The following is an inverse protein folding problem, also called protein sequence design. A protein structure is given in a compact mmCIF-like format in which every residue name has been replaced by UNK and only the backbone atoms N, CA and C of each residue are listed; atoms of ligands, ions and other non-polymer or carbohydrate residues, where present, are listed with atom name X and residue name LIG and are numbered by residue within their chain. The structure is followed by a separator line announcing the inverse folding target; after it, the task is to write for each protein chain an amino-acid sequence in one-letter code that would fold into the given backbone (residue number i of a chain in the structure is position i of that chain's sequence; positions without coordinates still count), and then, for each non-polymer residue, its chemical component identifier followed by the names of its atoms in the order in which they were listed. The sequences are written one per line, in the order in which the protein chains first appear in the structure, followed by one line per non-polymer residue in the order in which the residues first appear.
data_IF_982345997558
#
_entry.id   IF_982345997558
#
_cell.length_a   1.000
_cell.length_b   1.000
_cell.length_c   1.000
_cell.angle_alpha   90.00
_cell.angle_beta   90.00
_cell.angle_gamma   90.00
#
_symmetry.space_group_name_H-M   'P 1'
#
loop_
_entity.id
_entity.type
_entity.pdbx_description
1 polymer ?
#
# COMPACT_ATOMS: atom_id res chain seq x y z
N UNK A 1 26.96 47.03 33.31
CA UNK A 1 27.95 46.06 32.43
C UNK A 1 26.38 44.33 32.79
N UNK A 2 25.93 44.63 31.63
CA UNK A 2 25.23 43.27 31.67
C UNK A 2 25.22 42.78 30.13
N UNK A 3 25.25 41.48 30.12
CA UNK A 3 25.85 40.62 29.30
C UNK A 3 24.43 40.09 28.64
N UNK A 4 23.80 40.19 27.58
CA UNK A 4 22.81 38.60 26.81
C UNK A 4 23.65 37.85 26.97
N UNK A 5 22.75 36.89 28.04
CA UNK A 5 23.53 35.26 27.93
C UNK A 5 23.03 34.52 26.93
N UNK A 6 23.25 34.40 25.54
CA UNK A 6 22.86 34.07 24.38
C UNK A 6 22.95 32.51 24.26
N UNK A 7 21.24 31.90 24.84
CA UNK A 7 21.57 30.65 25.10
C UNK A 7 21.34 30.31 23.44
N UNK A 8 22.03 29.65 23.25
CA UNK A 8 22.32 28.44 22.17
C UNK A 8 21.69 27.70 22.58
N UNK A 9 20.34 27.45 22.08
CA UNK A 9 19.69 26.07 21.79
C UNK A 9 20.05 25.15 20.82
N UNK A 10 20.73 24.42 21.39
CA UNK A 10 21.19 23.17 20.29
C UNK A 10 19.62 22.89 19.53
N UNK A 11 20.26 23.64 17.93
CA UNK A 11 19.08 23.15 16.57
C UNK A 11 18.96 21.63 16.74
N UNK A 12 18.44 20.54 17.37
CA UNK A 12 17.88 19.40 16.76
C UNK A 12 17.86 19.37 15.44
N UNK A 13 18.35 19.02 14.87
CA UNK A 13 18.00 17.94 13.08
C UNK A 13 16.57 17.50 13.05
N UNK A 14 15.59 18.02 13.27
CA UNK A 14 14.41 16.90 13.44
C UNK A 14 13.79 17.23 11.95
N UNK A 15 13.85 15.70 10.84
CA UNK A 15 13.53 15.27 9.65
C UNK A 15 12.05 15.24 10.20
N UNK A 16 11.13 16.11 9.06
CA UNK A 16 9.31 15.71 9.53
C UNK A 16 8.96 15.09 8.24
N UNK A 17 8.59 14.08 7.96
CA UNK A 17 7.72 13.12 6.70
C UNK A 17 6.21 13.25 7.15
N UNK A 18 5.72 13.30 6.06
CA UNK A 18 4.52 12.87 5.89
C UNK A 18 4.00 12.07 5.01
N UNK A 19 2.99 11.27 5.86
CA UNK A 19 2.60 9.75 4.74
C UNK A 19 1.31 10.27 4.51
N UNK A 20 1.04 9.37 3.26
CA UNK A 20 -0.20 10.16 2.92
C UNK A 20 -0.81 8.15 2.10
N UNK A 21 -2.05 8.81 1.88
CA UNK A 21 -2.82 8.11 1.79
C UNK A 21 -3.54 7.93 -0.01
N UNK A 22 -4.24 6.51 -0.69
CA UNK A 22 -4.63 6.74 -1.55
C UNK A 22 -5.22 5.59 -1.94
N UNK A 23 -6.43 5.35 -2.66
CA UNK A 23 -7.14 4.43 -3.52
C UNK A 23 -5.56 3.42 -4.38
N UNK A 24 -5.83 2.26 -4.29
CA UNK A 24 -4.70 1.20 -5.18
C UNK A 24 -6.21 0.41 -6.15
N UNK A 25 -6.39 0.83 -7.01
CA UNK A 25 -7.27 0.02 -8.41
C UNK A 25 -7.09 -1.55 -8.03
N UNK A 26 -8.22 -1.84 -7.82
CA UNK A 26 -8.24 -3.66 -7.73
C UNK A 26 -8.52 -3.71 -8.90
N UNK A 27 -8.65 -5.26 -9.46
CA UNK A 27 -9.24 -6.07 -10.47
C UNK A 27 -10.27 -6.76 -10.47
N UNK A 28 -11.16 -6.23 -9.71
CA UNK A 28 -12.72 -6.72 -8.84
C UNK A 28 -13.40 -5.40 -9.18
N UNK A 29 -12.61 -4.51 -8.61
CA UNK A 29 -13.43 -3.32 -8.68
C UNK A 29 -13.18 -2.20 -9.36
N UNK A 30 -12.64 -2.14 -10.65
CA UNK A 30 -11.69 -1.27 -11.73
C UNK A 30 -12.33 0.76 -11.12
N UNK A 31 -13.56 1.11 -10.70
CA UNK A 31 -14.07 2.11 -10.95
C UNK A 31 -14.77 2.97 -9.70
N UNK A 32 -13.87 2.52 -9.06
CA UNK A 32 -14.48 3.47 -7.12
C UNK A 32 -13.11 3.90 -6.14
N UNK A 33 -12.32 4.57 -6.82
CA UNK A 33 -11.13 5.23 -6.14
C UNK A 33 -11.89 6.23 -5.14
N UNK A 34 -12.09 5.55 -4.11
CA UNK A 34 -12.75 6.71 -3.11
C UNK A 34 -11.87 7.66 -2.54
N UNK A 35 -10.49 7.60 -3.25
CA UNK A 35 -9.38 8.87 -2.86
C UNK A 35 -8.71 9.12 -4.38
N UNK A 36 -9.61 9.78 -5.09
CA UNK A 36 -8.67 10.47 -6.22
C UNK A 36 -7.26 10.44 -6.23
N UNK A 37 -6.81 11.04 -5.33
CA UNK A 37 -5.78 11.49 -5.10
C UNK A 37 -4.68 11.49 -4.06
N UNK A 38 -3.60 11.44 -4.10
CA UNK A 38 -2.97 11.01 -3.09
C UNK A 38 -3.27 12.06 -1.46
N UNK A 39 -3.71 12.03 -0.61
CA UNK A 39 -4.08 12.80 0.57
C UNK A 39 -3.22 12.67 1.89
N UNK A 40 -2.60 14.05 2.07
CA UNK A 40 -1.84 13.88 3.27
C UNK A 40 -2.31 13.08 5.24
N UNK A 41 -2.12 11.94 5.51
CA UNK A 41 -2.81 11.81 6.93
C UNK A 41 -2.10 12.39 7.90
N UNK A 42 -0.73 12.13 8.36
CA UNK A 42 0.29 12.29 9.56
C UNK A 42 1.50 12.91 9.52
N UNK A 43 1.34 13.92 9.76
CA UNK A 43 3.19 14.30 9.77
C UNK A 43 3.76 13.60 11.29
N UNK A 44 5.07 13.43 10.96
CA UNK A 44 5.60 12.82 11.81
C UNK A 44 7.27 13.64 11.72
N UNK A 45 7.64 13.99 13.18
CA UNK A 45 9.29 13.96 13.45
C UNK A 45 9.83 13.28 13.72
N UNK A 46 10.77 13.18 12.90
CA UNK A 46 11.75 11.78 13.08
C UNK A 46 13.11 12.32 13.68
N UNK A 47 13.81 11.73 14.68
CA UNK A 47 15.22 11.97 15.15
C UNK A 47 15.83 10.71 14.70
N UNK A 48 16.62 10.79 13.91
CA UNK A 48 17.46 9.55 13.30
C UNK A 48 18.61 9.50 14.58
N UNK A 49 18.89 9.97 15.36
CA UNK A 49 20.08 9.48 16.29
C UNK A 49 19.19 8.80 17.23
N UNK A 50 18.56 9.34 17.67
CA UNK A 50 17.22 8.59 18.86
C UNK A 50 16.89 7.48 18.24
N UNK A 51 16.61 7.25 17.21
CA UNK A 51 15.43 6.31 16.61
C UNK A 51 13.93 6.58 16.80
N UNK A 52 13.40 7.87 17.59
CA UNK A 52 12.31 8.23 18.14
C UNK A 52 11.24 8.88 17.00
N UNK A 53 10.12 8.57 17.00
CA UNK A 53 9.75 9.38 15.96
C UNK A 53 8.46 10.03 16.99
N UNK A 54 7.74 11.39 16.62
CA UNK A 54 6.87 11.74 17.47
C UNK A 54 5.81 12.55 16.31
N UNK A 55 4.23 12.34 16.88
CA UNK A 55 3.43 13.01 15.60
C UNK A 55 3.31 14.46 16.00
N UNK A 56 3.47 15.24 14.99
CA UNK A 56 3.22 16.48 14.88
C UNK A 56 1.70 16.81 14.38
N UNK A 57 1.18 16.14 13.87
CA UNK A 57 -0.06 16.35 13.30
C UNK A 57 -0.55 15.10 12.55
N UNK A 58 -2.09 15.15 12.66
CA UNK A 58 -2.70 14.01 12.18
C UNK A 58 -4.12 14.23 11.87
N UNK A 59 -4.78 14.54 10.39
CA UNK A 59 -5.98 14.23 9.85
C UNK A 59 -6.05 12.71 9.39
N UNK A 60 -7.64 12.72 10.44
CA UNK A 60 -8.41 11.38 9.75
C UNK A 60 -8.48 11.46 8.39
N UNK A 61 -8.70 10.03 7.57
CA UNK A 61 -9.76 10.58 6.63
C UNK A 61 -10.74 10.40 6.40
N UNK A 62 -11.22 11.22 6.01
CA UNK A 62 -12.35 11.70 4.75
C UNK A 62 -13.22 11.05 4.41
N UNK A 63 -14.12 10.76 4.11
CA UNK A 63 -15.01 9.66 2.48
C UNK A 63 -16.19 8.70 3.14
N UNK A 64 -16.56 7.72 2.63
CA UNK A 64 -17.43 7.02 2.64
C UNK A 64 -16.64 5.68 2.20
N UNK A 65 -16.48 4.47 2.86
CA UNK A 65 -15.81 3.53 2.86
C UNK A 65 -16.24 2.38 2.63
N UNK A 66 -16.62 2.09 1.07
CA UNK A 66 -17.53 0.59 1.17
C UNK A 66 -16.48 -0.64 1.27
N UNK A 67 -17.01 -1.63 1.30
CA UNK A 67 -16.12 -2.78 1.34
C UNK A 67 -15.52 -3.22 -0.10
N UNK A 68 -14.56 -3.85 0.09
CA UNK A 68 -13.52 -4.19 -1.29
C UNK A 68 -13.15 -2.88 -1.74
N UNK A 69 -12.43 -1.81 -1.13
CA UNK A 69 -11.84 -0.79 -1.16
C UNK A 69 -10.63 -1.13 -1.14
N UNK A 70 -9.14 -1.38 -1.73
CA UNK A 70 -7.94 -1.37 -1.79
C UNK A 70 -7.08 0.30 -1.21
N UNK A 71 -6.52 0.18 -0.68
CA UNK A 71 -5.88 1.60 0.05
C UNK A 71 -4.75 0.97 0.54
N UNK A 72 -3.89 2.41 0.52
CA UNK A 72 -2.18 2.35 0.44
C UNK A 72 -2.11 3.36 1.29
N UNK A 73 -1.08 3.20 2.42
CA UNK A 73 -0.48 4.56 3.30
C UNK A 73 0.80 3.84 2.78
N UNK A 74 1.23 5.23 3.21
CA UNK A 74 3.41 5.04 3.04
C UNK A 74 3.80 6.25 2.75
N UNK A 75 5.06 6.45 1.98
CA UNK A 75 5.45 7.64 1.73
C UNK A 75 5.58 8.05 0.27
N UNK A 76 4.76 9.13 0.16
CA UNK A 76 4.28 9.58 -1.48
C UNK A 76 5.28 10.34 -1.80
N UNK A 77 6.55 10.84 -2.67
CA UNK A 77 7.04 11.45 -3.78
C UNK A 77 5.94 12.20 -4.60
N UNK A 78 5.58 13.83 -4.12
CA UNK A 78 4.47 14.71 -4.90
C UNK A 78 4.89 15.00 -5.78
N UNK A 79 6.46 15.53 -5.90
CA UNK A 79 6.92 15.87 -7.46
C UNK A 79 7.07 14.58 -8.27
N UNK A 80 7.79 13.29 -7.92
CA UNK A 80 7.82 12.42 -8.46
C UNK A 80 6.82 11.38 -9.37
N UNK A 81 5.85 11.57 -8.12
CA UNK A 81 4.32 10.52 -8.63
C UNK A 81 4.92 9.18 -8.00
N UNK A 82 5.71 9.09 -7.30
CA UNK A 82 5.98 7.91 -6.55
C UNK A 82 6.25 7.09 -5.31
N UNK A 83 5.58 6.26 -4.71
CA UNK A 83 5.99 5.81 -3.55
C UNK A 83 6.92 4.67 -3.09
N UNK A 84 7.37 5.29 -1.66
CA UNK A 84 9.08 5.20 -1.38
C UNK A 84 8.62 4.33 -0.16
N UNK A 85 7.99 2.78 -0.41
CA UNK A 85 7.42 2.24 1.11
C UNK A 85 5.79 2.76 1.18
N UNK A 86 5.15 1.84 1.14
CA UNK A 86 3.64 1.92 1.45
C UNK A 86 3.39 0.70 2.03
N UNK A 87 2.01 0.29 2.66
CA UNK A 87 1.37 -0.79 3.12
C UNK A 87 -0.19 -0.58 2.81
N UNK A 88 -0.25 -2.10 1.95
CA UNK A 88 -1.51 -1.79 1.82
C UNK A 88 -3.01 -2.70 2.26
N UNK A 89 -3.84 -2.06 2.44
CA UNK A 89 -4.95 -2.45 3.23
C UNK A 89 -6.18 -2.80 2.52
N UNK A 90 -6.81 -3.68 2.64
CA UNK A 90 -8.96 -3.75 2.06
C UNK A 90 -9.27 -3.33 3.05
N UNK A 91 -10.35 -2.92 3.02
CA UNK A 91 -11.82 -2.42 3.68
C UNK A 91 -12.63 -3.59 3.64
N UNK A 92 -12.68 -4.05 4.91
CA UNK A 92 -14.21 -5.41 4.52
C UNK A 92 -15.49 -4.80 5.34
N UNK A 93 -16.56 -5.39 4.65
CA UNK A 93 -17.68 -5.57 6.15
C UNK A 93 -17.94 -6.49 6.66
N UNK A 94 -17.91 -6.30 8.11
CA UNK A 94 -18.35 -7.85 8.73
C UNK A 94 -19.48 -7.51 9.08
N UNK A 95 -20.96 -8.35 8.67
CA UNK A 95 -22.18 -8.56 9.02
C UNK A 95 -22.23 -8.85 10.53
N UNK A 96 -22.01 -8.11 11.59
CA UNK A 96 -22.34 -8.09 12.51
C UNK A 96 -24.02 -7.42 12.85
N UNK A 97 -24.46 -8.47 13.58
CA UNK A 97 -26.17 -7.75 13.73
C UNK A 97 -26.05 -6.32 14.48
N UNK A 98 -27.10 -5.45 13.72
CA UNK A 98 -27.68 -4.56 14.16
C UNK A 98 -26.60 -2.34 13.76
N UNK A 99 -25.08 -3.46 13.07
CA UNK A 99 -24.84 -2.18 12.66
C UNK A 99 -23.59 -2.54 11.52
N UNK A 100 -23.46 -2.08 10.35
CA UNK A 100 -22.63 -2.34 9.82
C UNK A 100 -21.26 -1.76 10.19
N UNK A 101 -20.25 -2.24 10.82
CA UNK A 101 -19.16 -2.17 10.76
C UNK A 101 -18.01 -2.58 9.89
N UNK A 102 -17.06 -1.46 9.91
CA UNK A 102 -15.57 -1.38 8.88
C UNK A 102 -14.54 -2.13 9.86
N UNK A 103 -14.55 -3.65 9.20
CA UNK A 103 -13.18 -4.04 9.44
C UNK A 103 -11.87 -3.73 8.29
N UNK A 104 -10.94 -3.33 9.17
CA UNK A 104 -9.54 -3.33 8.09
C UNK A 104 -8.60 -4.88 8.09
N UNK A 105 -8.35 -5.48 7.00
CA UNK A 105 -7.57 -6.01 6.74
C UNK A 105 -6.46 -5.28 6.38
N UNK A 106 -5.08 -6.16 6.90
CA UNK A 106 -3.69 -6.00 6.23
C UNK A 106 -3.47 -6.84 5.04
N UNK A 107 -3.60 -6.62 3.64
CA UNK A 107 -3.29 -7.16 2.53
C UNK A 107 -1.60 -7.25 2.43
N UNK A 108 -1.48 -9.06 2.38
CA UNK A 108 0.26 -8.68 2.23
C UNK A 108 -0.52 -8.87 0.80
N UNK A 109 1.12 -8.41 0.13
CA UNK A 109 1.56 -8.46 -1.28
C UNK A 109 2.07 -9.56 -1.94
N UNK A 110 1.10 -11.06 -1.66
CA UNK A 110 1.24 -11.80 -2.32
C UNK A 110 2.79 -12.30 -3.64
N UNK A 111 2.99 -12.98 -3.50
CA UNK A 111 4.03 -13.30 -4.84
C UNK A 111 3.69 -13.70 -5.98
N UNK A 112 3.90 -12.93 -6.70
CA UNK A 112 3.51 -13.21 -8.29
C UNK A 112 3.66 -14.49 -8.90
N UNK A 113 3.03 -15.50 -9.88
CA UNK A 113 3.33 -16.26 -10.50
C UNK A 113 5.04 -16.68 -10.63
N UNK A 114 5.40 -17.56 -9.91
CA UNK A 114 6.84 -17.71 -11.09
C UNK A 114 6.93 -18.15 -12.26
N UNK A 115 7.34 -18.18 -13.06
CA UNK A 115 7.11 -18.85 -14.21
C UNK A 115 8.34 -19.59 -14.29
N UNK A 116 7.51 -20.96 -14.69
CA UNK A 116 8.56 -22.37 -14.21
C UNK A 116 9.23 -22.23 -16.02
N UNK A 117 10.71 -21.76 -15.34
CA UNK A 117 11.62 -21.52 -16.39
C UNK A 117 12.24 -23.11 -17.13
N UNK A 118 12.10 -24.38 -16.56
CA UNK A 118 12.43 -25.76 -16.43
C UNK A 118 11.43 -26.41 -17.55
N UNK A 119 10.59 -25.78 -18.34
CA UNK A 119 9.75 -26.54 -19.12
C UNK A 119 9.95 -25.57 -20.47
N UNK A 120 10.39 -26.36 -21.69
CA UNK A 120 10.59 -26.04 -23.20
C UNK A 120 8.74 -25.06 -23.33
N UNK A 121 8.92 -24.05 -24.03
CA UNK A 121 7.81 -23.42 -24.25
C UNK A 121 7.42 -24.14 -25.80
N UNK A 122 6.66 -24.71 -25.98
CA UNK A 122 6.27 -25.58 -26.78
C UNK A 122 4.84 -24.65 -27.65
N UNK A 123 5.55 -24.44 -29.11
CA UNK A 123 4.50 -23.21 -29.71
C UNK A 123 3.53 -24.01 -30.34
N UNK A 124 2.62 -23.65 -31.62
CA UNK A 124 2.05 -24.45 -32.31
C UNK A 124 2.51 -23.30 -33.46
N UNK A 125 1.81 -23.82 -34.71
CA UNK A 125 2.49 -23.64 -35.70
C UNK A 125 2.04 -22.34 -36.22
N UNK A 126 1.07 -21.54 -35.19
CA UNK A 126 0.91 -19.79 -34.80
C UNK A 126 1.15 -19.06 -33.88
N UNK A 127 2.36 -20.38 -33.45
CA UNK A 127 3.33 -19.18 -32.52
C UNK A 127 2.75 -19.05 -30.98
N UNK A 128 1.67 -19.56 -30.81
CA UNK A 128 0.79 -19.56 -29.76
C UNK A 128 0.94 -20.73 -29.06
N UNK A 129 1.02 -21.06 -27.45
CA UNK A 129 1.10 -21.67 -26.20
C UNK A 129 -0.39 -22.07 -26.20
N UNK A 130 -0.70 -23.43 -26.27
CA UNK A 130 -1.58 -23.95 -25.87
C UNK A 130 -2.14 -24.93 -24.57
N UNK A 131 -3.05 -23.96 -24.07
CA UNK A 131 -3.52 -23.86 -22.73
C UNK A 131 -3.65 -25.67 -22.31
N UNK A 132 -3.83 -26.65 -22.90
CA UNK A 132 -4.24 -27.94 -22.84
C UNK A 132 -3.13 -28.97 -22.60
N UNK A 133 -2.98 -29.33 -21.22
CA UNK A 133 -2.22 -29.83 -20.38
C UNK A 133 -3.02 -31.67 -21.15
N UNK A 134 -2.56 -32.47 -22.16
CA UNK A 134 -3.22 -33.67 -22.76
C UNK A 134 -3.29 -34.58 -21.23
N UNK A 135 -4.43 -34.71 -20.96
CA UNK A 135 -4.28 -35.30 -20.08
C UNK A 135 -4.39 -37.06 -20.44
N UNK A 136 -3.22 -37.96 -20.17
CA UNK A 136 -3.16 -39.71 -20.51
C UNK A 136 -3.45 -40.17 -19.85
N UNK A 137 -4.94 -40.43 -20.77
CA UNK A 137 -5.61 -41.55 -20.48
C UNK A 137 -4.79 -42.91 -20.54
N UNK A 138 -4.66 -43.56 -20.08
CA UNK A 138 -3.91 -44.71 -19.79
C UNK A 138 -5.15 -46.06 -19.76
N UNK A 139 -5.63 -45.70 -21.10
CA UNK A 139 -7.07 -47.58 -21.45
C UNK A 139 -5.53 -48.35 -20.97
N UNK A 140 -4.74 -49.37 -20.50
CA UNK A 140 -4.40 -50.45 -21.28
C UNK A 140 -5.60 -51.64 -21.51
N UNK A 141 -5.51 -52.56 -22.50
CA UNK A 141 -6.55 -53.45 -23.22
C UNK A 141 -6.79 -54.14 -21.95
#
# INVERSE_FOLDING_TARGET
MLLPKLFLLPAAVASSVTVYMHSVPSTSSPQTAVIPSPIPLVQISYDADQTTGTVISYTPPQGSYASDHLLRIGLHDTKAGTWKGHVGFRTTVKEAGDGDELEVELVRREAGPKPVLNKPVVLNADGRIDSKEPEKTFIQK
#
